data_IF_206007657536
#
_entry.id   IF_206007657536
#
_cell.length_a   1.000
_cell.length_b   1.000
_cell.length_c   1.000
_cell.angle_alpha   90.00
_cell.angle_beta   90.00
_cell.angle_gamma   90.00
#
_symmetry.space_group_name_H-M   'P 1'
#
loop_
_entity.id
_entity.type
_entity.pdbx_description
1 polymer ?
#
# COMPACT_ATOMS: atom_id res chain seq x y z
N UNK A 1 1.75 -0.08 10.16
CA UNK A 1 1.65 -0.58 8.74
C UNK A 1 1.25 -1.79 8.84
N UNK A 2 -0.07 -1.48 7.82
CA UNK A 2 -0.59 -3.02 7.71
C UNK A 2 -0.68 -3.26 6.10
N UNK A 3 -0.01 -4.50 5.88
CA UNK A 3 -0.42 -4.83 4.57
C UNK A 3 -0.66 -6.26 4.25
N UNK A 4 -2.47 -6.26 3.11
CA UNK A 4 -3.16 -7.17 2.84
C UNK A 4 -2.96 -7.34 1.85
N UNK A 5 -3.16 -8.76 0.89
CA UNK A 5 -3.36 -9.00 -0.30
C UNK A 5 -4.73 -10.08 -0.34
N UNK A 6 -5.58 -9.36 -1.39
CA UNK A 6 -6.83 -10.54 -1.63
C UNK A 6 -6.82 -11.03 -2.60
N UNK A 7 -6.55 -12.29 -2.74
CA UNK A 7 -6.02 -12.96 -4.17
C UNK A 7 -7.70 -12.78 -4.95
N UNK A 8 -8.35 -13.17 -4.41
CA UNK A 8 -9.99 -13.29 -4.72
C UNK A 8 -10.21 -11.86 -5.88
N UNK A 9 -9.44 -10.85 -5.49
CA UNK A 9 -9.46 -10.00 -6.48
C UNK A 9 -8.19 -9.20 -6.57
N UNK A 10 -7.27 -10.00 -6.56
CA UNK A 10 -5.70 -9.23 -7.03
C UNK A 10 -5.61 -8.34 -6.31
N UNK A 11 -5.72 -7.90 -5.49
CA UNK A 11 -5.75 -6.37 -4.48
C UNK A 11 -4.56 -6.08 -3.46
N UNK A 12 -3.91 -5.53 -3.45
CA UNK A 12 -2.62 -5.42 -3.15
C UNK A 12 -3.09 -3.91 -1.76
N UNK A 13 -2.84 -4.01 -0.96
CA UNK A 13 -3.26 -2.81 -0.01
C UNK A 13 -2.51 -2.82 1.26
N UNK A 14 -1.56 -1.26 1.08
CA UNK A 14 -1.02 -1.10 2.15
C UNK A 14 -1.65 0.34 2.95
N UNK A 15 -1.91 -0.25 4.04
CA UNK A 15 -2.29 0.83 5.27
C UNK A 15 -0.90 1.61 5.94
N UNK A 16 -0.84 2.79 6.25
CA UNK A 16 -0.05 3.16 6.46
C UNK A 16 -0.56 4.21 7.76
N UNK A 17 -2.59 4.02 8.23
CA UNK A 17 -2.44 4.77 8.99
C UNK A 17 -3.84 4.52 9.12
N UNK A 18 -3.67 3.91 10.71
CA UNK A 18 -5.10 2.84 10.79
C UNK A 18 -5.96 3.79 11.86
N UNK A 19 -7.46 3.87 11.80
CA UNK A 19 -8.19 4.69 12.13
C UNK A 19 -8.36 6.08 11.99
N UNK A 20 -7.91 6.36 10.88
CA UNK A 20 -7.98 7.61 10.17
C UNK A 20 -8.88 7.47 8.72
N UNK A 21 -10.10 8.52 9.10
CA UNK A 21 -10.63 8.26 7.43
C UNK A 21 -10.63 8.95 6.05
N UNK A 22 -10.38 8.17 5.49
CA UNK A 22 -10.36 8.60 4.01
C UNK A 22 -11.27 9.32 3.16
N UNK A 23 -11.29 10.42 2.94
CA UNK A 23 -12.15 11.79 2.51
C UNK A 23 -11.69 11.86 0.86
N UNK A 24 -10.59 11.55 0.72
CA UNK A 24 -10.53 11.79 -1.00
C UNK A 24 -9.27 10.30 -1.89
N UNK A 25 -9.75 9.91 -2.70
CA UNK A 25 -8.95 8.57 -3.11
C UNK A 25 -8.66 9.25 -4.64
N UNK A 26 -7.32 8.92 -4.60
CA UNK A 26 -6.75 9.24 -6.39
C UNK A 26 -6.40 8.31 -6.86
N UNK A 27 -6.74 7.59 -7.72
CA UNK A 27 -6.48 6.66 -8.84
C UNK A 27 -5.57 7.23 -9.99
N UNK A 28 -4.41 6.43 -10.80
CA UNK A 28 -4.22 6.65 -11.31
C UNK A 28 -3.24 5.60 -12.14
N UNK A 29 -3.61 4.64 -13.12
CA UNK A 29 -2.82 3.33 -13.27
C UNK A 29 -3.09 2.25 -12.96
N UNK A 30 -4.32 2.29 -12.25
CA UNK A 30 -4.59 1.19 -11.44
C UNK A 30 -4.20 1.56 -9.75
N UNK A 31 -3.28 2.37 -9.51
CA UNK A 31 -2.72 2.61 -8.09
C UNK A 31 -3.89 3.41 -7.53
N UNK A 32 -4.36 3.33 -6.62
CA UNK A 32 -5.09 4.26 -5.37
C UNK A 32 -4.69 4.83 -4.56
N UNK A 33 -4.57 6.26 -4.42
CA UNK A 33 -3.69 6.62 -3.22
C UNK A 33 -4.87 7.28 -2.46
N UNK A 34 -4.90 6.63 -1.05
CA UNK A 34 -6.16 7.24 -0.21
C UNK A 34 -5.69 8.12 0.91
N UNK A 35 -6.20 9.73 0.64
CA UNK A 35 -5.78 10.62 1.72
C UNK A 35 -7.08 10.33 2.87
N UNK A 36 -6.56 11.40 3.82
CA UNK A 36 -7.18 11.68 5.03
C UNK A 36 -7.40 13.21 4.66
N UNK A 37 -7.95 14.09 5.92
CA UNK A 37 -8.78 15.29 5.72
C UNK A 37 -7.43 16.07 5.92
N UNK A 38 -6.47 15.79 6.10
CA UNK A 38 -5.21 17.16 6.36
C UNK A 38 -4.47 16.55 4.92
N UNK A 39 -4.56 15.53 3.95
CA UNK A 39 -3.44 15.47 3.00
C UNK A 39 -2.43 14.30 3.64
N UNK A 40 -2.84 13.33 4.50
CA UNK A 40 -1.66 12.09 4.76
C UNK A 40 -2.53 11.10 4.21
N UNK A 41 -1.38 10.58 3.26
CA UNK A 41 -1.38 9.11 2.55
C UNK A 41 -2.14 8.36 4.29
N UNK A 42 -3.22 7.63 4.04
CA UNK A 42 -3.79 6.84 4.58
C UNK A 42 -3.68 5.59 4.12
N UNK A 43 -3.71 4.81 2.78
CA UNK A 43 -3.26 3.78 2.24
C UNK A 43 -3.15 4.28 0.63
N UNK A 44 -2.15 3.02 0.33
CA UNK A 44 -1.85 2.73 -0.94
C UNK A 44 -2.75 1.45 -1.91
N UNK A 45 -3.85 1.14 -2.50
CA UNK A 45 -4.26 0.19 -3.09
C UNK A 45 -3.77 -0.13 -4.83
N UNK A 46 -3.19 -1.51 -4.94
CA UNK A 46 -2.68 -1.27 -6.34
C UNK A 46 -3.76 -2.80 -6.58
N UNK A 47 -3.95 -2.53 -7.98
CA UNK A 47 -5.50 -2.93 -8.66
C UNK A 47 -4.20 -4.10 -9.76
N UNK A 48 -4.41 -5.45 -9.55
CA UNK A 48 -3.81 -6.58 -10.59
C UNK A 48 -2.37 -7.17 -10.17
N UNK A 49 -1.98 -6.66 -8.97
CA UNK A 49 -1.06 -6.57 -8.10
C UNK A 49 -0.04 -8.00 -8.32
N UNK A 50 -0.44 -8.78 -8.81
CA UNK A 50 0.23 -10.17 -8.97
C UNK A 50 0.80 -10.09 -10.59
N UNK A 51 -0.41 -9.25 -11.28
CA UNK A 51 0.34 -8.87 -12.76
C UNK A 51 1.64 -7.72 -12.54
N UNK A 52 1.59 -6.75 -12.03
CA UNK A 52 2.48 -6.14 -11.88
C UNK A 52 3.51 -5.37 -11.27
N UNK A 53 3.36 -6.32 -10.36
CA UNK A 53 4.80 -6.47 -9.46
C UNK A 53 5.45 -8.17 -9.58
N UNK A 54 5.08 -8.93 -8.91
CA UNK A 54 5.84 -10.29 -9.17
C UNK A 54 4.12 -11.16 -8.92
N UNK A 55 4.61 -12.29 -9.26
CA UNK A 55 3.70 -13.38 -9.48
C UNK A 55 2.98 -13.84 -8.30
N UNK A 56 3.35 -13.32 -7.16
CA UNK A 56 2.51 -13.59 -6.02
C UNK A 56 3.18 -12.35 -4.69
N UNK A 57 2.07 -11.68 -4.58
CA UNK A 57 2.41 -10.12 -3.93
C UNK A 57 2.64 -10.62 -2.53
N UNK A 58 2.41 -11.68 -1.80
CA UNK A 58 2.41 -11.96 -0.57
C UNK A 58 3.96 -12.03 -0.25
N UNK A 59 4.94 -12.47 -1.35
CA UNK A 59 6.28 -12.46 -1.22
C UNK A 59 6.97 -10.60 -1.11
N UNK A 60 6.16 -10.01 -1.17
CA UNK A 60 6.70 -8.80 -1.28
C UNK A 60 6.62 -8.63 0.74
N UNK A 61 6.00 -9.30 1.13
CA UNK A 61 6.01 -9.10 2.74
C UNK A 61 7.27 -9.44 3.32
N UNK A 62 8.56 -10.09 2.66
CA UNK A 62 10.05 -9.82 3.31
C UNK A 62 10.46 -8.56 3.47
N UNK A 63 9.77 -7.72 4.12
CA UNK A 63 10.24 -5.76 4.24
C UNK A 63 11.32 -6.23 4.92
N UNK A 64 12.36 -5.56 4.09
CA UNK A 64 13.54 -5.10 4.96
C UNK A 64 13.55 -4.06 5.48
N UNK A 65 13.37 -3.67 6.49
CA UNK A 65 13.69 -2.58 6.60
C UNK A 65 14.89 -1.91 6.67
N UNK A 66 15.32 -1.05 5.61
CA UNK A 66 16.72 -0.86 5.91
C UNK A 66 16.88 0.59 6.96
N UNK A 67 17.24 0.34 8.08
CA UNK A 67 17.47 1.62 8.69
C UNK A 67 18.48 2.42 8.35
N UNK A 68 18.58 3.53 7.73
CA UNK A 68 19.48 3.82 7.65
C UNK A 68 20.20 4.33 8.73
N UNK A 69 21.73 4.22 8.77
CA UNK A 69 22.45 4.02 9.80
C UNK A 69 22.68 5.33 9.93
N UNK A 70 22.10 5.88 10.15
CA UNK A 70 22.45 6.88 10.24
C UNK A 70 23.50 7.89 10.26
N UNK A 71 23.66 7.72 9.90
CA UNK A 71 24.44 8.37 10.35
C UNK A 71 24.91 8.63 10.35
N UNK A 72 24.65 8.29 10.58
CA UNK A 72 25.12 9.07 10.76
C UNK A 72 25.05 8.74 10.90
#
# INVERSE_FOLDING_TARGET
MKIEYDPGHDLLNIEFITDEAIVESVELDGVIIDYSKDGRIVAIEILDAGKRTTRNPLDLIDLSIVKEKAVA
#
